data_IF_629898210986
#
_entry.id   IF_629898210986
#
_cell.length_a   1.000
_cell.length_b   1.000
_cell.length_c   1.000
_cell.angle_alpha   90.00
_cell.angle_beta   90.00
_cell.angle_gamma   90.00
#
_symmetry.space_group_name_H-M   'P 1'
#
loop_
_entity.id
_entity.type
_entity.pdbx_description
1 polymer ?
#
# COMPACT_ATOMS: atom_id res chain seq x y z
N UNK A 1 -20.13 17.78 4.79
CA UNK A 1 -18.86 18.32 4.67
C UNK A 1 -17.91 17.20 4.32
N UNK A 2 -16.56 17.69 3.84
CA UNK A 2 -15.79 16.41 3.86
C UNK A 2 -14.82 16.31 4.84
N UNK A 3 -14.96 15.16 5.61
CA UNK A 3 -14.05 15.38 6.84
C UNK A 3 -12.78 15.52 5.87
N UNK A 4 -12.24 16.23 6.33
CA UNK A 4 -10.66 16.24 6.71
C UNK A 4 -10.32 15.07 7.08
N UNK A 5 -10.05 14.66 6.17
CA UNK A 5 -9.36 12.90 6.95
C UNK A 5 -7.55 13.41 7.65
N UNK A 6 -7.55 13.22 8.92
CA UNK A 6 -6.08 13.58 9.55
C UNK A 6 -5.30 12.37 9.23
N UNK A 7 -4.13 12.96 9.18
CA UNK A 7 -2.55 12.25 8.75
C UNK A 7 -2.09 10.89 9.51
N UNK A 8 -2.53 10.89 10.96
CA UNK A 8 -3.12 9.25 11.35
C UNK A 8 -3.84 8.53 10.90
N UNK A 9 -4.85 9.04 10.21
CA UNK A 9 -6.11 8.23 9.69
C UNK A 9 -5.47 7.75 8.00
N UNK A 10 -5.02 8.45 7.63
CA UNK A 10 -4.16 8.33 6.02
C UNK A 10 -3.51 7.14 6.47
N UNK A 11 -2.26 7.36 7.36
CA UNK A 11 -1.48 6.12 7.83
C UNK A 11 -2.21 5.06 8.12
N UNK A 12 -3.28 5.04 8.77
CA UNK A 12 -3.84 3.99 9.18
C UNK A 12 -5.23 2.61 7.99
N UNK A 13 -5.03 4.12 7.17
CA UNK A 13 -5.43 3.54 5.50
C UNK A 13 -4.92 2.91 4.39
N UNK A 14 -4.05 3.60 4.83
CA UNK A 14 -2.66 2.70 3.92
C UNK A 14 -2.17 1.33 4.27
N UNK A 15 -1.92 1.19 5.77
CA UNK A 15 -1.29 0.40 6.57
C UNK A 15 -2.69 -1.15 5.91
N UNK A 16 -4.17 -0.62 6.44
CA UNK A 16 -4.98 -1.63 5.77
C UNK A 16 -5.32 -1.88 4.54
N UNK A 17 -4.84 -0.80 3.40
CA UNK A 17 -4.60 -1.60 1.74
C UNK A 17 -3.55 -2.33 1.93
N UNK A 18 -2.11 -2.44 2.50
CA UNK A 18 -1.46 -3.24 2.37
C UNK A 18 -1.94 -4.97 2.96
N UNK A 19 -3.05 -4.82 3.66
CA UNK A 19 -3.15 -5.75 4.36
C UNK A 19 -4.28 -6.42 3.36
N UNK A 20 -4.85 -5.61 2.74
CA UNK A 20 -5.85 -5.77 1.59
C UNK A 20 -4.99 -6.97 0.66
N UNK A 21 -4.30 -6.40 0.08
CA UNK A 21 -2.92 -6.93 -0.89
C UNK A 21 -2.47 -7.70 -0.96
N UNK A 22 -2.29 -8.41 0.42
CA UNK A 22 -1.72 -9.70 1.18
C UNK A 22 -2.81 -10.32 1.33
N UNK A 23 -4.29 -10.33 1.66
CA UNK A 23 -5.08 -10.85 1.71
C UNK A 23 -5.93 -11.32 0.39
N UNK A 24 -5.44 -10.59 -0.68
CA UNK A 24 -6.39 -10.72 -1.98
C UNK A 24 -5.57 -12.36 -2.31
N UNK A 25 -6.73 -13.25 -2.76
CA UNK A 25 -6.60 -14.19 -3.35
C UNK A 25 -5.54 -14.59 -4.53
N UNK A 26 -4.65 -15.52 -4.29
CA UNK A 26 -3.52 -15.96 -5.40
C UNK A 26 -4.52 -16.76 -6.25
N UNK A 27 -4.40 -16.34 -7.91
CA UNK A 27 -5.49 -17.01 -8.73
C UNK A 27 -4.67 -18.29 -8.71
N UNK A 28 -5.12 -19.82 -8.80
CA UNK A 28 -4.71 -20.56 -9.36
C UNK A 28 -3.72 -21.00 -10.96
N UNK A 29 -4.60 -20.00 -11.72
CA UNK A 29 -4.36 -20.26 -13.19
C UNK A 29 -3.07 -19.34 -13.55
N UNK A 30 -1.90 -20.02 -13.80
CA UNK A 30 -1.14 -19.60 -14.61
C UNK A 30 -1.04 -19.17 -16.26
N UNK A 31 -1.75 -17.55 -16.50
CA UNK A 31 -2.22 -17.07 -17.04
C UNK A 31 -2.80 -15.67 -16.97
N UNK A 32 -4.31 -15.33 -17.58
CA UNK A 32 -4.80 -13.75 -17.25
C UNK A 32 -4.89 -13.78 -15.79
N UNK A 33 -5.53 -14.74 -15.13
CA UNK A 33 -5.75 -14.97 -13.46
C UNK A 33 -4.63 -13.63 -12.86
N UNK A 34 -3.30 -14.53 -13.31
CA UNK A 34 -1.65 -14.03 -12.55
C UNK A 34 -1.85 -12.38 -13.02
N UNK A 35 -2.35 -12.19 -14.08
CA UNK A 35 -1.87 -10.86 -14.41
C UNK A 35 -2.61 -9.72 -13.77
N UNK A 36 -3.90 -10.43 -13.84
CA UNK A 36 -5.17 -9.16 -13.02
C UNK A 36 -5.18 -9.46 -11.80
N UNK A 37 -4.47 -10.62 -11.11
CA UNK A 37 -4.03 -10.39 -9.49
C UNK A 37 -2.80 -9.39 -9.20
N UNK A 38 -1.35 -9.65 -10.02
CA UNK A 38 -0.95 -8.77 -9.53
C UNK A 38 -0.54 -7.16 -10.30
N UNK A 39 -1.88 -7.06 -10.84
CA UNK A 39 -2.43 -5.39 -11.69
C UNK A 39 -3.20 -4.81 -10.17
N UNK A 40 -4.26 -5.70 -9.38
CA UNK A 40 -4.95 -5.70 -8.21
C UNK A 40 -4.20 -5.34 -7.42
N UNK A 41 -3.13 -6.10 -7.49
CA UNK A 41 -2.16 -5.94 -5.89
C UNK A 41 -1.46 -4.25 -6.05
N UNK A 42 -0.69 -4.24 -6.98
CA UNK A 42 -0.13 -3.29 -7.54
C UNK A 42 -0.74 -1.72 -7.73
N UNK A 43 -2.01 -2.01 -8.16
CA UNK A 43 -3.24 -0.96 -7.90
C UNK A 43 -3.68 -0.39 -6.61
N UNK A 44 -3.83 -1.65 -5.56
CA UNK A 44 -3.84 -1.40 -4.35
C UNK A 44 -3.21 -1.08 -3.31
N UNK A 45 -1.72 -0.97 -3.82
CA UNK A 45 -0.48 -0.89 -2.84
C UNK A 45 -0.41 0.76 -3.38
N UNK A 46 -0.82 1.27 -4.84
CA UNK A 46 -0.43 2.30 -5.18
C UNK A 46 -0.85 3.47 -5.03
N UNK A 47 -2.52 2.76 -4.32
CA UNK A 47 -3.56 3.74 -3.69
C UNK A 47 -3.27 3.87 -2.32
N UNK A 48 -2.46 2.91 -1.57
CA UNK A 48 -1.67 2.77 -0.03
C UNK A 48 -0.38 4.42 -0.62
N UNK A 49 0.27 3.93 -1.09
CA UNK A 49 1.67 4.91 -1.58
C UNK A 49 1.13 6.11 -1.92
N UNK A 50 0.12 6.68 -2.38
CA UNK A 50 -0.76 7.69 -2.63
C UNK A 50 -1.62 8.86 -1.59
N UNK A 51 -2.03 7.73 -0.90
CA UNK A 51 -2.58 8.39 0.47
C UNK A 51 -1.28 8.59 1.44
N UNK A 52 -0.04 8.25 1.74
CA UNK A 52 0.75 8.92 2.69
C UNK A 52 2.37 9.35 2.09
N UNK A 53 2.40 9.66 0.72
CA UNK A 53 3.32 9.88 -0.52
C UNK A 53 3.59 11.59 0.44
N UNK A 54 2.67 12.18 0.41
CA UNK A 54 2.21 13.62 0.14
C UNK A 54 2.60 13.88 2.20
N UNK A 55 2.49 12.93 3.06
CA UNK A 55 2.50 13.27 4.62
C UNK A 55 3.80 14.00 5.27
N UNK A 56 5.08 13.56 4.55
CA UNK A 56 6.27 14.16 4.23
C UNK A 56 6.09 15.19 3.92
N UNK A 57 5.39 15.92 2.88
CA UNK A 57 5.66 17.70 2.44
C UNK A 57 4.42 18.07 3.30
N UNK A 58 3.70 17.99 4.56
CA UNK A 58 2.32 18.69 4.97
C UNK A 58 3.80 19.38 6.18
N UNK A 59 3.70 20.82 5.56
CA UNK A 59 3.86 21.60 7.08
C UNK A 59 3.10 21.65 8.06
N UNK A 60 3.70 21.23 9.65
CA UNK A 60 3.04 20.96 10.73
C UNK A 60 2.55 19.85 11.28
N UNK A 61 3.13 18.69 10.12
CA UNK A 61 3.08 17.34 10.72
C UNK A 61 4.00 16.96 11.69
N UNK A 62 4.27 16.40 12.50
CA UNK A 62 4.99 15.96 13.55
C UNK A 62 6.15 15.20 13.55
N UNK A 63 7.42 15.45 13.79
CA UNK A 63 8.32 14.07 13.18
C UNK A 63 7.69 12.56 13.31
N UNK A 64 7.71 12.50 14.43
CA UNK A 64 6.93 11.32 14.52
C UNK A 64 5.99 10.70 13.34
N UNK A 65 5.48 11.19 12.80
CA UNK A 65 3.92 10.89 12.05
C UNK A 65 4.99 11.37 10.53
N UNK A 66 5.66 12.19 10.35
CA UNK A 66 6.40 12.02 9.14
C UNK A 66 7.58 10.48 9.27
N UNK A 67 8.14 10.49 9.91
CA UNK A 67 8.89 8.82 10.27
C UNK A 67 7.83 7.73 10.22
N UNK A 68 6.55 7.92 10.84
CA UNK A 68 5.62 6.28 10.34
C UNK A 68 5.01 6.40 9.09
N UNK A 69 4.95 7.37 8.23
CA UNK A 69 4.59 8.01 6.97
C UNK A 69 5.57 7.10 6.04
N UNK A 70 6.79 7.67 6.05
CA UNK A 70 8.06 7.09 5.70
C UNK A 70 8.10 5.57 6.02
N UNK A 71 8.09 4.85 7.06
CA UNK A 71 7.97 3.11 7.55
C UNK A 71 6.32 2.62 6.43
N UNK A 72 5.84 3.31 6.65
CA UNK A 72 4.85 2.60 5.74
C UNK A 72 4.70 2.94 4.34
N UNK A 73 5.85 3.74 3.64
CA UNK A 73 6.18 4.00 2.40
C UNK A 73 7.09 2.41 2.08
N UNK A 74 8.07 2.48 2.77
CA UNK A 74 8.79 0.97 2.66
C UNK A 74 8.32 0.15 2.90
N UNK A 75 7.34 -0.26 4.06
CA UNK A 75 6.14 -1.69 4.08
C UNK A 75 5.99 -2.04 2.71
N UNK A 76 5.04 -0.72 1.78
CA UNK A 76 4.20 -0.58 0.50
C UNK A 76 5.53 -1.28 -0.44
N UNK A 77 6.70 -1.02 -0.71
CA UNK A 77 7.42 -1.35 -1.44
C UNK A 77 7.93 -2.80 -1.00
N UNK A 78 8.60 -3.07 0.03
CA UNK A 78 8.49 -4.41 0.61
C UNK A 78 7.04 -5.35 0.34
N UNK A 79 5.94 -4.90 0.77
CA UNK A 79 4.66 -5.87 0.32
C UNK A 79 4.62 -6.30 -1.37
N UNK A 80 4.84 -5.37 -2.18
CA UNK A 80 4.76 -5.34 -3.06
C UNK A 80 6.03 -6.38 -3.99
N UNK A 81 6.94 -6.48 -3.63
CA UNK A 81 8.28 -7.39 -3.37
C UNK A 81 7.90 -8.96 -3.08
N UNK A 82 7.08 -8.72 -2.02
CA UNK A 82 6.83 -10.07 -1.38
C UNK A 82 6.04 -10.67 -1.87
N UNK A 83 4.97 -9.90 -2.39
CA UNK A 83 3.55 -10.48 -2.85
C UNK A 83 3.98 -11.07 -4.24
N UNK A 84 4.69 -10.26 -5.17
CA UNK A 84 4.95 -10.23 -6.75
C UNK A 84 5.93 -11.44 -6.97
N UNK A 85 7.17 -11.04 -6.26
CA UNK A 85 8.10 -11.84 -6.32
C UNK A 85 7.48 -13.66 -6.18
N UNK A 86 6.85 -13.42 -4.95
CA UNK A 86 6.43 -15.27 -5.17
C UNK A 86 5.11 -15.40 -5.85
N UNK A 87 4.46 -14.47 -6.50
CA UNK A 87 3.75 -14.89 -7.83
C UNK A 87 4.80 -14.89 -8.60
N UNK A 88 5.72 -15.08 -9.20
CA UNK A 88 6.65 -15.22 -10.24
C UNK A 88 7.64 -16.22 -10.31
N UNK A 89 7.70 -16.80 -9.16
CA UNK A 89 8.16 -18.19 -8.62
C UNK A 89 7.40 -19.64 -8.31
N UNK A 90 6.22 -19.18 -8.54
CA UNK A 90 4.82 -20.25 -8.14
C UNK A 90 4.36 -20.87 -9.59
#
# INVERSE_FOLDING_TARGET
MTKLIPTGERIARARALIEKARSLPQPDDRGWGDFSYSAQVKDTLRQANDLIKFVPMISGVTPELKQEAQQVIKEIAAAEKEILHRSLES
#
